data_IF_341035929449
#
_entry.id   IF_341035929449
#
_cell.length_a   1.000
_cell.length_b   1.000
_cell.length_c   1.000
_cell.angle_alpha   90.00
_cell.angle_beta   90.00
_cell.angle_gamma   90.00
#
_symmetry.space_group_name_H-M   'P 1'
#
loop_
_entity.id
_entity.type
_entity.pdbx_description
1 polymer ?
#
# COMPACT_ATOMS: atom_id res chain seq x y z
N UNK A 1 6.55 -51.67 -5.75
CA UNK A 1 6.38 -51.45 -4.14
C UNK A 1 4.67 -51.24 -4.53
N UNK A 2 3.91 -52.42 -3.50
CA UNK A 2 2.32 -52.56 -3.60
C UNK A 2 1.74 -51.41 -2.85
N UNK A 3 0.95 -50.52 -3.96
CA UNK A 3 0.48 -49.37 -2.50
C UNK A 3 -0.44 -49.87 -1.74
N UNK A 4 -0.98 -50.69 -1.38
CA UNK A 4 -1.64 -51.48 -0.52
C UNK A 4 -0.36 -51.61 0.58
N UNK A 5 0.72 -52.67 0.11
CA UNK A 5 1.45 -52.36 1.70
C UNK A 5 1.96 -50.72 2.18
N UNK A 6 2.23 -49.89 1.41
CA UNK A 6 2.33 -48.50 1.88
C UNK A 6 1.23 -48.23 2.52
N UNK A 7 -0.14 -48.41 2.27
CA UNK A 7 -1.34 -47.95 3.05
C UNK A 7 -1.37 -48.14 3.80
N UNK A 8 -1.07 -49.63 4.09
CA UNK A 8 -0.96 -50.79 5.94
C UNK A 8 0.13 -49.86 6.80
N UNK A 9 1.17 -49.73 6.07
CA UNK A 9 2.59 -49.06 7.00
C UNK A 9 2.18 -48.01 7.39
N UNK A 10 1.56 -46.98 6.98
CA UNK A 10 1.04 -45.73 7.15
C UNK A 10 0.03 -45.57 8.45
N UNK A 11 -0.92 -46.32 7.97
CA UNK A 11 -1.71 -47.07 9.08
C UNK A 11 -1.57 -47.18 10.39
N UNK A 12 -0.68 -48.46 10.48
CA UNK A 12 -0.28 -49.04 11.46
C UNK A 12 0.88 -48.32 12.43
N UNK A 13 1.46 -47.10 11.39
CA UNK A 13 2.23 -45.93 12.24
C UNK A 13 1.83 -44.48 13.02
N UNK A 14 -0.07 -44.52 12.39
CA UNK A 14 -0.73 -43.85 13.29
C UNK A 14 -1.34 -44.39 14.19
N UNK A 15 -1.54 -43.18 15.18
CA UNK A 15 -2.04 -42.99 16.42
C UNK A 15 -3.84 -42.28 16.32
N UNK A 16 -4.26 -42.80 17.03
CA UNK A 16 -5.77 -41.78 16.96
C UNK A 16 -6.00 -41.52 15.52
N UNK A 17 -5.62 -41.75 14.70
CA UNK A 17 -5.92 -41.08 13.34
C UNK A 17 -5.36 -40.07 13.10
N UNK A 18 -4.02 -39.87 13.45
CA UNK A 18 -2.77 -38.61 13.43
C UNK A 18 -1.86 -39.46 12.81
N UNK A 19 -1.43 -38.63 11.93
CA UNK A 19 0.10 -39.37 11.68
C UNK A 19 0.68 -38.45 10.71
N UNK A 20 2.08 -37.95 12.17
CA UNK A 20 3.27 -36.88 11.55
C UNK A 20 4.36 -37.50 10.81
N UNK A 21 5.34 -36.74 10.60
CA UNK A 21 6.34 -36.94 9.75
C UNK A 21 7.07 -38.20 11.03
N UNK A 22 7.36 -37.47 11.95
CA UNK A 22 8.04 -38.08 12.97
C UNK A 22 7.28 -39.22 13.70
N UNK A 23 6.05 -39.16 14.15
CA UNK A 23 5.15 -40.62 14.13
C UNK A 23 5.78 -41.37 13.06
N UNK A 24 5.69 -41.28 11.49
CA UNK A 24 6.20 -42.48 10.92
C UNK A 24 7.65 -42.43 11.04
N UNK A 25 8.57 -41.71 10.72
CA UNK A 25 9.97 -42.08 11.42
C UNK A 25 10.44 -42.54 12.50
N UNK A 26 9.59 -42.39 13.93
CA UNK A 26 9.53 -43.71 14.60
C UNK A 26 9.24 -44.79 14.49
N UNK A 27 8.38 -44.56 14.09
CA UNK A 27 7.37 -46.62 13.68
C UNK A 27 8.73 -46.66 12.19
N UNK A 28 9.02 -46.20 11.58
CA UNK A 28 9.79 -46.63 10.71
C UNK A 28 11.34 -47.78 10.95
N UNK A 29 12.14 -46.38 12.11
CA UNK A 29 12.66 -47.15 12.86
C UNK A 29 12.48 -48.46 13.73
N UNK A 30 11.50 -48.62 14.10
CA UNK A 30 11.16 -50.05 14.99
C UNK A 30 10.93 -51.14 13.62
N UNK A 31 9.95 -50.75 12.71
CA UNK A 31 9.51 -51.53 11.96
C UNK A 31 10.71 -52.12 10.37
N UNK A 32 11.06 -50.81 9.86
CA UNK A 32 11.19 -50.95 8.61
C UNK A 32 10.48 -49.93 7.73
N UNK A 33 10.67 -50.21 6.05
CA UNK A 33 9.90 -49.75 5.46
C UNK A 33 10.43 -48.40 4.98
N UNK A 34 9.28 -48.02 4.02
CA UNK A 34 9.93 -46.63 2.74
C UNK A 34 10.52 -45.77 4.18
N UNK A 35 11.31 -44.81 3.35
CA UNK A 35 12.04 -43.68 3.84
C UNK A 35 10.95 -42.30 3.77
N UNK A 36 10.54 -41.64 4.67
CA UNK A 36 9.49 -40.17 4.47
C UNK A 36 10.27 -39.83 2.92
N UNK A 37 11.96 -39.52 2.28
CA UNK A 37 12.22 -39.00 1.62
C UNK A 37 11.49 -39.99 -0.11
N UNK A 38 11.63 -41.18 0.37
CA UNK A 38 11.05 -41.82 -0.67
C UNK A 38 9.55 -41.82 -0.90
N UNK A 39 8.57 -41.69 0.29
CA UNK A 39 7.67 -41.22 0.16
C UNK A 39 7.23 -39.81 -0.15
N UNK A 40 8.29 -39.13 -0.23
CA UNK A 40 7.88 -37.69 -1.21
C UNK A 40 8.16 -37.67 -2.34
N UNK A 41 9.40 -38.78 -2.50
CA UNK A 41 9.63 -38.76 -3.98
C UNK A 41 8.59 -39.60 -4.83
N UNK A 42 8.07 -40.40 -4.62
CA UNK A 42 6.84 -41.13 -4.80
C UNK A 42 5.53 -40.62 -4.79
N UNK A 43 5.13 -40.11 -3.91
CA UNK A 43 3.91 -39.37 -3.60
C UNK A 43 4.01 -37.39 -3.66
N UNK A 44 4.70 -37.04 -4.05
CA UNK A 44 5.02 -35.43 -3.58
C UNK A 44 5.18 -34.88 -3.03
N UNK A 45 4.06 -35.11 -2.11
CA UNK A 45 3.88 -34.50 -0.40
C UNK A 45 3.33 -35.04 0.63
N UNK A 46 3.65 -34.92 1.71
CA UNK A 46 3.01 -35.65 2.74
C UNK A 46 1.51 -34.78 3.14
N UNK A 47 1.09 -34.35 2.36
CA UNK A 47 -0.36 -34.11 2.10
C UNK A 47 -1.17 -35.29 1.32
N UNK A 48 -0.09 -35.67 0.35
CA UNK A 48 -0.51 -36.66 -0.78
C UNK A 48 -0.62 -37.97 0.16
N UNK A 49 0.23 -37.96 0.77
CA UNK A 49 0.39 -39.47 1.93
C UNK A 49 -0.35 -39.76 2.40
N UNK A 50 -1.12 -38.29 3.51
CA UNK A 50 -1.70 -38.11 4.31
C UNK A 50 -3.78 -38.79 3.97
N UNK A 51 -3.46 -38.04 2.62
CA UNK A 51 -4.96 -38.30 1.76
C UNK A 51 -5.00 -39.78 1.12
N UNK A 52 -3.67 -40.60 1.00
CA UNK A 52 -3.76 -41.68 0.89
C UNK A 52 -4.41 -42.97 1.49
N UNK A 53 -4.03 -42.36 2.93
CA UNK A 53 -4.59 -43.20 4.01
C UNK A 53 -5.96 -42.44 5.07
N UNK A 54 -6.33 -41.35 4.08
CA UNK A 54 -8.01 -40.41 4.35
C UNK A 54 -8.18 -39.81 5.41
N UNK A 55 -6.44 -39.50 6.03
CA UNK A 55 -6.36 -38.49 6.92
C UNK A 55 -6.55 -37.22 6.52
N UNK A 56 -7.71 -37.07 5.50
CA UNK A 56 -7.53 -35.01 5.28
C UNK A 56 -7.72 -34.45 6.26
N UNK A 57 -8.42 -34.43 6.75
CA UNK A 57 -8.33 -33.70 8.19
C UNK A 57 -7.31 -33.09 9.14
N UNK A 58 -5.94 -33.58 8.67
CA UNK A 58 -4.75 -33.12 8.90
C UNK A 58 -4.13 -32.20 7.80
N UNK A 59 -4.72 -31.78 6.39
CA UNK A 59 -4.11 -31.51 5.63
C UNK A 59 -4.42 -29.60 6.06
N UNK A 60 -4.27 -29.32 5.51
CA UNK A 60 -4.36 -27.47 5.51
C UNK A 60 -5.79 -27.59 4.93
N UNK A 61 -6.77 -26.91 5.42
CA UNK A 61 -8.13 -26.56 4.69
C UNK A 61 -7.94 -25.72 3.52
N UNK A 62 -6.99 -24.83 3.53
CA UNK A 62 -7.07 -24.30 2.11
C UNK A 62 -5.75 -24.55 1.69
N UNK A 63 -5.23 -24.52 0.59
CA UNK A 63 -4.17 -24.40 -0.36
C UNK A 63 -3.72 -23.07 -0.42
N UNK A 64 -2.05 -22.77 -0.71
CA UNK A 64 -2.04 -21.57 -0.89
C UNK A 64 -2.45 -20.85 -1.82
N UNK A 65 -2.61 -21.06 -3.31
CA UNK A 65 -3.63 -21.10 -4.29
C UNK A 65 -5.21 -20.26 -3.56
N UNK A 66 -5.52 -21.52 -2.97
CA UNK A 66 -6.98 -21.44 -2.62
C UNK A 66 -7.20 -19.75 -1.87
N UNK A 67 -6.07 -20.10 -0.83
CA UNK A 67 -6.03 -18.53 -0.11
C UNK A 67 -5.70 -17.43 -1.01
N UNK A 68 -4.90 -17.17 -2.16
CA UNK A 68 -4.82 -15.91 -2.94
C UNK A 68 -6.04 -15.97 -3.51
N UNK A 69 -6.89 -17.22 -4.36
CA UNK A 69 -8.39 -16.72 -5.03
C UNK A 69 -9.21 -15.87 -3.76
N UNK A 70 -9.19 -16.68 -2.85
CA UNK A 70 -10.08 -15.64 -1.74
C UNK A 70 -9.48 -14.26 -0.80
N UNK A 71 -8.22 -14.03 -1.24
CA UNK A 71 -7.93 -12.66 -0.78
C UNK A 71 -8.10 -11.60 -2.02
N UNK A 72 -8.52 -12.25 -2.90
CA UNK A 72 -8.94 -11.14 -4.56
C UNK A 72 -10.39 -11.05 -4.29
N UNK A 73 -10.94 -12.13 -3.93
CA UNK A 73 -12.71 -12.26 -4.19
C UNK A 73 -13.06 -11.29 -2.58
N UNK A 74 -12.50 -10.76 -1.37
CA UNK A 74 -11.98 -10.37 -0.56
C UNK A 74 -12.03 -8.75 -0.53
N UNK A 75 -11.07 -8.36 -1.70
CA UNK A 75 -10.54 -7.23 -2.16
C UNK A 75 -11.99 -7.01 -3.03
N UNK A 76 -12.26 -7.58 -4.34
CA UNK A 76 -13.37 -7.35 -4.82
C UNK A 76 -14.41 -6.92 -4.19
N UNK A 77 -15.26 -7.77 -3.26
CA UNK A 77 -16.19 -7.35 -2.21
C UNK A 77 -15.81 -5.87 -1.54
N UNK A 78 -14.70 -5.91 -0.76
CA UNK A 78 -14.82 -4.85 -0.02
C UNK A 78 -13.98 -3.28 -0.78
N UNK A 79 -13.62 -3.41 -2.08
CA UNK A 79 -12.92 -2.41 -2.81
C UNK A 79 -11.35 -2.08 -1.96
N UNK A 80 -11.31 -2.13 -0.54
CA UNK A 80 -9.81 -1.67 0.00
C UNK A 80 -9.91 -2.55 0.91
N UNK A 81 -9.00 -4.25 0.76
CA UNK A 81 -9.03 -5.04 1.75
C UNK A 81 -7.77 -4.50 3.13
N UNK A 82 -7.79 -4.47 4.39
CA UNK A 82 -7.40 -4.56 5.17
C UNK A 82 -7.50 -5.89 6.28
N UNK A 83 -6.08 -5.92 7.17
CA UNK A 83 -6.05 -7.16 7.89
C UNK A 83 -7.58 -6.90 8.79
N UNK A 84 -7.88 -5.82 9.39
CA UNK A 84 -9.33 -5.91 9.86
C UNK A 84 -10.68 -6.25 9.23
N UNK A 85 -11.20 -5.89 8.07
CA UNK A 85 -12.18 -5.46 6.99
C UNK A 85 -11.69 -7.37 7.23
N UNK A 86 -10.86 -7.48 6.16
CA UNK A 86 -10.72 -9.49 5.83
C UNK A 86 -11.11 -10.05 7.60
N UNK A 87 -10.98 -9.59 8.14
CA UNK A 87 -11.20 -10.63 9.25
C UNK A 87 -12.59 -10.69 9.46
N UNK A 88 -13.47 -9.63 9.62
CA UNK A 88 -14.84 -9.35 9.35
C UNK A 88 -15.30 -10.04 8.27
N UNK A 89 -14.77 -9.97 7.27
CA UNK A 89 -15.59 -10.42 6.13
C UNK A 89 -15.60 -12.46 5.85
N UNK A 90 -14.20 -12.83 6.09
CA UNK A 90 -13.71 -14.02 6.56
C UNK A 90 -14.66 -14.90 7.95
N UNK A 91 -15.29 -13.83 8.66
CA UNK A 91 -16.50 -14.51 9.48
C UNK A 91 -17.68 -15.20 9.15
N UNK A 92 -18.14 -14.26 7.67
CA UNK A 92 -18.65 -14.81 6.81
C UNK A 92 -19.00 -15.35 5.69
N UNK A 93 -18.24 -15.47 5.23
CA UNK A 93 -17.91 -16.58 4.19
C UNK A 93 -16.46 -17.29 4.26
N UNK A 94 -17.01 -18.53 3.42
CA UNK A 94 -15.92 -19.61 3.25
C UNK A 94 -14.64 -19.03 3.21
N UNK A 95 -13.72 -19.23 3.98
CA UNK A 95 -12.27 -18.48 3.64
C UNK A 95 -10.81 -18.40 5.18
N UNK A 96 -9.77 -18.38 4.46
CA UNK A 96 -9.27 -19.25 5.55
C UNK A 96 -9.01 -17.86 6.47
N UNK A 97 -8.39 -18.36 8.38
CA UNK A 97 -8.44 -16.90 8.73
C UNK A 97 -7.21 -16.32 8.60
N UNK A 98 -7.75 -14.91 9.37
CA UNK A 98 -6.08 -14.10 8.94
C UNK A 98 -4.88 -14.85 9.53
N UNK A 99 -4.79 -15.45 10.41
CA UNK A 99 -3.88 -16.64 10.92
C UNK A 99 -2.88 -17.72 9.91
N UNK A 100 -4.04 -18.49 9.59
CA UNK A 100 -3.94 -19.26 8.63
C UNK A 100 -3.39 -18.81 7.21
N UNK A 101 -3.50 -17.20 7.13
CA UNK A 101 -2.70 -16.92 5.89
C UNK A 101 -1.63 -16.14 6.28
N UNK A 102 -1.58 -15.81 7.58
CA UNK A 102 -0.05 -15.17 7.91
C UNK A 102 1.04 -16.52 8.40
N UNK A 103 0.44 -17.52 8.88
CA UNK A 103 0.92 -19.11 8.98
C UNK A 103 1.42 -19.51 7.08
N UNK A 104 0.95 -19.39 6.20
CA UNK A 104 0.87 -19.53 5.13
C UNK A 104 2.15 -19.10 4.52
N UNK A 105 2.07 -17.79 4.72
CA UNK A 105 2.80 -16.83 3.63
C UNK A 105 3.91 -15.82 4.40
N UNK A 106 4.12 -16.12 6.08
CA UNK A 106 4.65 -15.66 6.59
C UNK A 106 4.20 -14.00 7.56
N UNK A 107 3.96 -13.38 6.41
CA UNK A 107 2.83 -12.15 6.80
C UNK A 107 1.88 -11.68 5.54
N UNK A 108 0.88 -10.98 6.58
CA UNK A 108 -0.26 -10.44 5.26
C UNK A 108 0.09 -9.45 4.29
N UNK A 109 1.59 -8.64 4.59
CA UNK A 109 1.71 -7.80 3.17
C UNK A 109 2.06 -9.00 2.23
N UNK A 110 3.06 -10.38 2.70
CA UNK A 110 3.88 -10.62 1.56
C UNK A 110 2.24 -11.57 0.86
N UNK A 111 1.39 -11.76 2.14
CA UNK A 111 -0.01 -12.30 1.55
C UNK A 111 -0.75 -11.50 0.31
N UNK A 112 -1.01 -10.00 0.22
CA UNK A 112 -1.23 -9.42 -0.36
C UNK A 112 -0.47 -8.79 -1.99
N UNK A 113 1.27 -9.16 -1.76
CA UNK A 113 2.28 -9.11 -2.51
C UNK A 113 1.91 -10.05 -3.47
N UNK A 114 1.66 -11.47 -3.20
CA UNK A 114 1.81 -12.58 -3.53
C UNK A 114 0.11 -12.63 -4.32
N UNK A 115 -0.99 -11.86 -3.67
CA UNK A 115 -2.24 -11.70 -4.44
C UNK A 115 -2.34 -10.48 -5.26
N UNK A 116 -0.92 -9.93 -5.70
CA UNK A 116 -1.25 -8.62 -6.50
C UNK A 116 -2.09 -7.94 -6.04
N UNK A 117 -2.59 -7.80 -4.72
CA UNK A 117 -3.38 -6.67 -4.32
C UNK A 117 -2.67 -5.33 -3.95
N UNK A 118 -1.51 -5.35 -3.43
CA UNK A 118 -0.51 -3.90 -2.49
C UNK A 118 -0.47 -2.98 -4.26
N UNK A 119 -0.41 -3.68 -5.80
CA UNK A 119 -0.02 -3.00 -6.58
C UNK A 119 -1.52 -2.07 -6.48
N UNK A 120 -3.00 -2.81 -6.94
CA UNK A 120 -4.12 -2.36 -6.90
C UNK A 120 -4.43 -1.22 -6.18
N UNK A 121 -4.14 -1.67 -5.14
CA UNK A 121 -4.46 -0.77 -3.96
C UNK A 121 -3.21 1.13 -3.76
N UNK A 122 -2.53 0.73 -4.62
CA UNK A 122 -1.46 2.04 -4.87
C UNK A 122 -2.05 2.86 -5.37
N UNK A 123 -2.44 2.05 -6.50
CA UNK A 123 -3.13 2.58 -7.75
C UNK A 123 -4.62 3.30 -7.49
N UNK A 124 -5.39 3.10 -6.58
CA UNK A 124 -6.43 2.91 -6.44
C UNK A 124 -6.39 4.16 -5.13
N UNK A 125 -5.88 4.47 -4.01
CA UNK A 125 -5.39 5.36 -3.09
C UNK A 125 -4.73 6.74 -3.99
N UNK A 126 -3.83 6.38 -5.29
CA UNK A 126 -3.03 7.56 -6.07
C UNK A 126 -4.55 8.48 -6.16
N UNK A 127 -5.35 7.91 -6.98
CA UNK A 127 -6.14 8.15 -7.68
C UNK A 127 -7.40 9.20 -6.55
N UNK A 128 -7.68 8.33 -5.85
CA UNK A 128 -8.44 9.27 -4.41
C UNK A 128 -8.08 10.46 -3.86
N UNK A 129 -6.63 10.16 -3.80
CA UNK A 129 -5.80 11.39 -3.46
C UNK A 129 -5.85 12.52 -4.54
N UNK A 130 -5.44 12.26 -5.97
CA UNK A 130 -5.75 12.94 -6.74
C UNK A 130 -7.46 13.85 -6.99
N UNK A 131 -8.62 13.43 -7.23
CA UNK A 131 -9.47 13.76 -7.16
C UNK A 131 -10.15 14.15 -5.85
N UNK A 132 -9.57 14.10 -4.61
CA UNK A 132 -9.69 14.86 -3.51
C UNK A 132 -8.61 16.37 -3.63
N UNK A 133 -7.72 15.81 -4.46
CA UNK A 133 -7.03 17.53 -4.57
C UNK A 133 -8.07 18.11 -5.39
N UNK A 134 -8.29 17.40 -6.49
CA UNK A 134 -9.25 18.62 -7.86
C UNK A 134 -10.15 19.29 -6.77
N UNK A 135 -11.10 18.14 -6.66
CA UNK A 135 -12.65 18.71 -5.82
C UNK A 135 -12.13 19.98 -4.67
N UNK A 136 -11.02 19.57 -3.55
CA UNK A 136 -10.69 20.76 -2.88
C UNK A 136 -10.27 22.32 -4.02
N UNK A 137 -9.49 22.30 -4.82
CA UNK A 137 -9.15 23.30 -5.34
C UNK A 137 -9.90 23.91 -6.17
N UNK A 138 -11.19 23.73 -6.31
CA UNK A 138 -12.69 23.84 -6.75
C UNK A 138 -13.32 24.77 -6.28
N UNK A 139 -13.39 23.83 -4.65
CA UNK A 139 -14.17 24.62 -3.76
C UNK A 139 -13.35 25.68 -2.72
N UNK A 140 -11.91 25.52 -2.24
CA UNK A 140 -11.83 26.08 -1.47
C UNK A 140 -10.60 27.29 -2.10
N UNK A 141 -11.08 28.70 -1.90
CA UNK A 141 -9.66 29.94 -1.70
C UNK A 141 -9.53 30.00 -0.62
N UNK A 142 -7.81 30.72 -0.07
CA UNK A 142 -7.19 30.10 -1.33
C UNK A 142 -6.74 28.69 -0.88
N UNK A 143 -6.27 27.97 -2.29
CA UNK A 143 -6.31 26.35 -2.14
C UNK A 143 -4.83 25.97 -1.58
N UNK A 144 -4.32 25.88 -0.57
CA UNK A 144 -3.22 25.39 0.23
C UNK A 144 -2.98 24.48 1.24
N UNK A 145 -1.76 23.95 1.80
CA UNK A 145 -1.75 22.84 2.45
C UNK A 145 -2.96 22.73 3.57
N UNK A 146 -2.62 23.98 4.72
CA UNK A 146 -3.20 23.99 5.83
C UNK A 146 -5.16 24.68 5.48
N UNK A 147 -5.39 24.53 4.50
CA UNK A 147 -6.73 25.17 4.32
C UNK A 147 -7.31 23.23 3.69
N UNK A 148 -6.57 22.65 2.99
CA UNK A 148 -6.88 21.49 2.56
C UNK A 148 -6.97 20.78 3.95
N UNK A 149 -6.43 20.69 4.88
CA UNK A 149 -6.13 20.10 5.69
C UNK A 149 -7.71 20.17 6.77
N UNK A 150 -8.12 21.21 6.77
CA UNK A 150 -9.39 21.92 7.07
C UNK A 150 -10.68 21.02 6.35
N UNK A 151 -10.55 21.14 4.99
CA UNK A 151 -11.80 20.80 3.84
C UNK A 151 -11.35 19.30 4.14
N UNK A 152 -10.48 18.51 4.34
CA UNK A 152 -10.16 16.98 3.89
C UNK A 152 -10.48 16.67 5.59
N UNK A 153 -10.95 17.40 6.59
CA UNK A 153 -11.42 16.47 7.67
C UNK A 153 -12.96 16.68 7.89
N UNK A 154 -13.67 17.75 7.32
CA UNK A 154 -14.80 18.12 7.25
C UNK A 154 -15.30 17.14 6.09
N UNK A 155 -14.61 17.09 5.04
CA UNK A 155 -15.01 16.06 3.81
C UNK A 155 -14.90 14.48 3.93
N UNK A 156 -14.28 13.79 4.91
CA UNK A 156 -13.89 12.74 5.07
C UNK A 156 -12.92 12.78 3.89
N UNK A 157 -12.14 13.03 3.17
CA UNK A 157 -10.88 12.64 2.28
C UNK A 157 -9.77 12.39 3.17
N UNK A 158 -9.03 12.18 2.05
CA UNK A 158 -7.30 11.64 2.00
C UNK A 158 -6.86 13.14 3.14
N UNK A 159 -6.34 12.46 4.10
CA UNK A 159 -5.24 13.82 4.56
C UNK A 159 -4.45 14.12 4.42
N UNK A 160 -3.60 15.42 4.64
CA UNK A 160 -2.49 15.86 4.05
C UNK A 160 -0.96 14.95 4.73
N UNK A 161 -1.01 13.98 6.05
CA UNK A 161 -0.29 13.07 5.91
C UNK A 161 -0.40 12.50 4.87
N UNK A 162 -1.80 11.42 4.38
CA UNK A 162 -1.89 10.55 3.30
C UNK A 162 -0.97 10.91 1.86
N UNK A 163 -1.62 12.25 1.64
CA UNK A 163 -1.03 13.16 0.66
C UNK A 163 0.82 13.20 0.30
N UNK A 164 1.15 13.45 1.63
CA UNK A 164 2.37 13.26 0.92
C UNK A 164 3.34 12.38 1.44
N UNK A 165 2.99 11.05 2.14
CA UNK A 165 3.36 10.11 1.98
C UNK A 165 3.47 9.29 0.83
N UNK A 166 1.93 9.54 -0.32
CA UNK A 166 2.22 8.93 -1.43
C UNK A 166 2.93 9.61 -3.03
N UNK A 167 2.99 10.86 -2.39
CA UNK A 167 3.65 11.95 -3.60
C UNK A 167 4.98 12.58 -2.70
N UNK A 168 5.54 12.57 -1.95
CA UNK A 168 6.77 13.17 -1.48
C UNK A 168 6.67 13.85 -0.84
N UNK A 169 5.85 15.19 -1.68
CA UNK A 169 5.52 16.36 -0.99
C UNK A 169 4.06 17.11 -1.34
N UNK A 170 3.54 17.75 -0.55
CA UNK A 170 2.31 18.57 -1.14
C UNK A 170 2.47 19.34 -2.34
N UNK A 171 3.95 20.12 -2.73
CA UNK A 171 4.66 20.51 -3.65
C UNK A 171 4.18 19.63 -4.82
N UNK A 172 5.03 18.59 -4.95
CA UNK A 172 5.26 17.48 -5.84
C UNK A 172 3.61 16.67 -5.93
N UNK A 173 2.69 17.00 -4.79
CA UNK A 173 1.81 16.36 -5.55
C UNK A 173 0.75 17.20 -6.72
N UNK A 174 0.83 18.66 -6.40
CA UNK A 174 0.31 19.46 -7.28
C UNK A 174 0.53 19.80 -8.18
N UNK A 175 2.25 19.60 -8.69
CA UNK A 175 2.81 19.31 -9.55
C UNK A 175 2.20 18.11 -10.81
N UNK A 176 2.23 17.25 -9.87
CA UNK A 176 1.68 16.41 -10.62
C UNK A 176 0.26 15.63 -11.02
N UNK A 177 -0.55 16.64 -10.74
CA UNK A 177 -1.76 17.07 -11.25
C UNK A 177 -2.29 18.24 -12.10
N UNK A 178 -0.79 19.22 -12.06
CA UNK A 178 -0.68 20.39 -13.07
C UNK A 178 -1.41 22.09 -12.30
N UNK A 179 -1.54 21.42 -10.98
CA UNK A 179 -2.24 22.74 -10.29
C UNK A 179 -0.88 22.90 -9.43
N UNK A 180 -0.34 23.56 -9.74
CA UNK A 180 1.65 24.19 -9.23
C UNK A 180 1.14 25.76 -9.31
N UNK A 181 1.13 25.67 -7.51
CA UNK A 181 1.20 27.30 -6.66
C UNK A 181 1.78 28.06 -7.05
N UNK A 182 3.33 27.57 -7.82
CA UNK A 182 4.42 28.22 -8.55
C UNK A 182 3.75 28.67 -9.89
N UNK A 183 3.30 30.44 -10.32
CA UNK A 183 3.32 30.59 -11.49
C UNK A 183 4.90 30.52 -11.97
N UNK A 184 5.08 29.67 -12.65
CA UNK A 184 6.45 29.68 -13.07
C UNK A 184 6.24 30.71 -14.37
N UNK A 185 6.93 32.17 -13.85
CA UNK A 185 7.60 33.19 -14.72
C UNK A 185 7.73 32.06 -16.22
N UNK A 186 6.94 32.70 -17.57
CA UNK A 186 7.37 32.35 -18.41
C UNK A 186 8.91 33.18 -18.90
N UNK A 187 9.60 32.71 -19.71
CA UNK A 187 10.60 33.65 -20.55
C UNK A 187 10.07 34.73 -21.01
N UNK A 188 9.27 34.44 -21.59
CA UNK A 188 8.48 36.15 -22.09
C UNK A 188 7.94 36.92 -20.66
N UNK A 189 7.27 36.33 -20.05
CA UNK A 189 6.41 36.95 -18.81
C UNK A 189 7.97 37.79 -18.34
N UNK A 190 8.80 37.21 -17.79
CA UNK A 190 10.51 37.74 -17.51
C UNK A 190 10.72 39.01 -18.51
N UNK A 191 10.57 38.88 -19.44
CA UNK A 191 10.89 39.38 -20.70
C UNK A 191 9.94 41.20 -20.54
N UNK A 192 8.98 40.74 -20.60
CA UNK A 192 7.29 41.86 -20.64
C UNK A 192 7.52 42.72 -19.68
N UNK A 193 8.20 42.07 -18.36
CA UNK A 193 7.92 43.09 -16.72
C UNK A 193 9.45 44.05 -16.76
N UNK A 194 10.61 43.55 -17.45
CA UNK A 194 11.52 43.68 -17.42
C UNK A 194 11.45 45.04 -18.64
N UNK A 195 10.52 44.62 -19.84
CA UNK A 195 10.54 46.18 -20.53
C UNK A 195 9.88 47.39 -19.75
N UNK A 196 8.36 46.75 -19.36
CA UNK A 196 7.49 47.50 -18.76
C UNK A 196 8.53 48.09 -17.55
N UNK A 197 9.27 47.64 -17.01
CA UNK A 197 10.37 48.64 -16.13
C UNK A 197 11.17 49.37 -16.39
N UNK A 198 11.66 49.26 -17.66
CA UNK A 198 12.17 49.76 -18.37
C UNK A 198 11.93 50.91 -18.97
N UNK A 199 10.51 51.19 -19.15
CA UNK A 199 10.05 52.47 -19.44
C UNK A 199 9.35 53.24 -18.35
N UNK A 200 9.26 52.50 -17.74
CA UNK A 200 8.71 53.82 -16.14
C UNK A 200 10.13 54.24 -14.98
N UNK A 201 11.52 53.09 -15.32
CA UNK A 201 12.86 53.69 -15.04
C UNK A 201 13.55 54.11 -16.18
N UNK A 202 14.63 55.51 -15.45
CA UNK A 202 15.10 55.85 -16.31
C UNK A 202 16.89 55.16 -16.28
N UNK A 203 16.75 54.48 -15.12
CA UNK A 203 17.98 53.11 -15.30
C UNK A 203 17.29 52.03 -14.27
N UNK A 204 17.32 50.76 -15.23
CA UNK A 204 16.46 49.55 -14.54
C UNK A 204 18.03 48.90 -13.59
N UNK A 205 18.05 49.25 -12.36
CA UNK A 205 18.70 48.93 -11.34
C UNK A 205 18.46 48.12 -10.59
N UNK A 206 18.81 46.58 -9.92
CA UNK A 206 18.01 46.05 -9.42
C UNK A 206 16.92 46.75 -8.12
N UNK A 207 17.83 47.73 -7.47
CA UNK A 207 16.93 48.20 -6.53
C UNK A 207 15.27 49.13 -6.90
N UNK A 208 16.25 50.05 -8.26
CA UNK A 208 15.11 50.74 -8.83
C UNK A 208 13.62 49.56 -9.67
N UNK A 209 14.08 48.36 -10.24
CA UNK A 209 13.10 47.07 -10.29
C UNK A 209 12.34 47.18 -8.90
N UNK A 210 13.03 46.81 -8.00
CA UNK A 210 12.13 46.30 -6.44
C UNK A 210 11.20 47.39 -6.25
N UNK A 211 11.61 48.93 -6.16
CA UNK A 211 10.57 49.56 -6.06
C UNK A 211 8.94 50.07 -6.84
N UNK A 212 9.83 49.59 -7.89
CA UNK A 212 8.84 49.95 -9.33
C UNK A 212 7.72 48.59 -9.16
N UNK A 213 8.30 47.12 -8.82
CA UNK A 213 7.81 46.11 -8.31
C UNK A 213 6.28 46.35 -7.06
N UNK A 214 7.13 47.03 -6.37
CA UNK A 214 5.90 47.53 -4.66
C UNK A 214 5.22 48.28 -5.34
N UNK A 215 5.49 49.42 -6.25
CA UNK A 215 4.23 50.74 -6.69
C UNK A 215 3.81 50.02 -7.76
N UNK A 216 3.56 49.02 -8.48
CA UNK A 216 2.98 48.59 -9.62
C UNK A 216 1.68 47.37 -9.20
N UNK A 217 2.48 47.08 -7.51
CA UNK A 217 1.34 45.70 -6.98
C UNK A 217 1.64 44.68 -7.51
N UNK A 218 2.97 44.56 -7.99
CA UNK A 218 3.56 43.20 -8.58
C UNK A 218 4.43 42.52 -7.67
N UNK A 219 4.51 43.11 -6.40
CA UNK A 219 5.58 42.43 -5.69
C UNK A 219 5.14 41.26 -5.35
N UNK A 220 5.93 40.26 -5.01
CA UNK A 220 5.57 38.76 -4.58
C UNK A 220 5.75 39.11 -3.35
N UNK A 221 4.43 38.76 -2.78
CA UNK A 221 4.47 38.63 -0.96
C UNK A 221 5.14 37.49 -0.51
N UNK A 222 6.26 37.35 -0.35
CA UNK A 222 7.25 36.48 0.14
C UNK A 222 7.06 37.76 1.98
N UNK A 223 5.89 37.04 2.81
CA UNK A 223 5.61 37.35 3.94
C UNK A 223 6.97 36.92 4.60
N UNK A 224 8.14 37.06 4.71
CA UNK A 224 9.16 37.35 5.64
C UNK A 224 8.54 37.91 6.84
N UNK A 225 8.02 36.73 7.72
CA UNK A 225 7.62 37.13 9.23
C UNK A 225 8.81 38.19 9.71
N UNK A 226 8.41 39.34 9.47
CA UNK A 226 9.82 40.15 10.56
C UNK A 226 9.00 39.52 12.37
N UNK A 227 9.89 39.09 12.70
CA UNK A 227 10.39 38.80 14.08
C UNK A 227 12.02 39.52 14.50
N UNK A 228 11.67 40.64 14.94
CA UNK A 228 12.27 41.08 15.67
C UNK A 228 12.12 42.57 16.02
N UNK A 229 11.21 43.34 16.77
CA UNK A 229 10.80 44.02 17.47
C UNK A 229 12.61 45.24 17.41
N UNK A 230 12.35 46.42 16.71
CA UNK A 230 12.64 47.64 17.76
C UNK A 230 14.14 48.07 18.44
N UNK A 231 14.98 48.06 17.19
CA UNK A 231 15.90 48.99 18.17
C UNK A 231 16.08 49.94 19.83
N UNK A 232 16.96 49.80 20.12
CA UNK A 232 17.72 51.19 21.50
C UNK A 232 17.13 50.80 22.68
N UNK A 233 18.26 50.89 23.86
CA UNK A 233 19.64 51.48 24.01
C UNK A 233 20.59 50.97 24.67
#
# INVERSE_FOLDING_TARGET
MEEKQVIHQLRTAADDGRLTIHMYQQWQQANGGPTVLELLEVYGSWANVLRLVGFENQMPRFTKSEMLRTLRRAAKDLGSINSADYRKWAHDHDAPTLTEVVIQFGSWKVALIEADLLGMMAKDQKIEIIQALLDASDEIEPFNSTTYAKWAKANQRPSITKVVRRFGSWTQALEEIGLSTRKAFTEQDILSALKEASEDLAVLSPWGYEIWQKKTGKDRRLKISNRCSVLLT
#
